data_IF_772298980028
#
_entry.id   IF_772298980028
#
_cell.length_a   1.000
_cell.length_b   1.000
_cell.length_c   1.000
_cell.angle_alpha   90.00
_cell.angle_beta   90.00
_cell.angle_gamma   90.00
#
_symmetry.space_group_name_H-M   'P 1'
#
loop_
_entity.id
_entity.type
_entity.pdbx_description
1 polymer ?
#
# COMPACT_ATOMS: atom_id res chain seq x y z
N UNK A 1 35.38 30.66 -11.51
CA UNK A 1 34.49 29.59 -12.64
C UNK A 1 34.91 28.19 -12.60
N UNK A 2 34.66 27.12 -12.23
CA UNK A 2 34.95 25.78 -12.79
C UNK A 2 33.62 25.33 -13.20
N UNK A 3 33.17 25.28 -15.09
CA UNK A 3 33.81 24.23 -15.43
C UNK A 3 32.72 23.89 -16.27
N UNK A 4 32.59 23.57 -17.68
CA UNK A 4 31.90 22.96 -18.24
C UNK A 4 31.79 21.24 -18.29
N UNK A 5 33.33 21.08 -17.80
CA UNK A 5 33.46 19.71 -17.69
C UNK A 5 32.96 18.67 -17.32
N UNK A 6 32.09 19.08 -15.71
CA UNK A 6 31.34 18.37 -15.09
C UNK A 6 29.60 17.52 -15.91
N UNK A 7 29.52 18.91 -16.99
CA UNK A 7 28.41 18.97 -17.41
C UNK A 7 28.47 17.63 -18.75
N UNK A 8 29.24 17.11 -19.18
CA UNK A 8 29.69 16.29 -19.93
C UNK A 8 29.19 14.72 -19.44
N UNK A 9 29.76 14.42 -18.44
CA UNK A 9 29.25 13.42 -17.66
C UNK A 9 27.91 13.10 -16.98
N UNK A 10 27.24 14.38 -16.84
CA UNK A 10 25.88 14.16 -16.15
C UNK A 10 24.68 13.71 -17.79
N UNK A 11 25.66 14.21 -18.95
CA UNK A 11 24.79 13.60 -20.29
C UNK A 11 25.32 12.82 -20.78
N UNK A 12 25.79 11.95 -20.16
CA UNK A 12 25.55 9.93 -20.88
C UNK A 12 24.73 9.93 -20.49
N UNK A 13 23.89 9.47 -21.74
CA UNK A 13 22.49 8.85 -21.86
C UNK A 13 23.31 7.78 -21.31
N UNK A 14 22.65 7.03 -19.88
CA UNK A 14 23.18 5.53 -19.63
C UNK A 14 22.93 5.18 -21.09
N UNK A 15 23.40 4.16 -21.25
CA UNK A 15 23.12 2.71 -22.49
C UNK A 15 21.97 2.19 -22.18
N UNK A 16 20.82 2.58 -22.80
CA UNK A 16 19.73 2.29 -22.63
C UNK A 16 19.46 0.42 -21.41
N UNK A 17 19.78 0.11 -20.39
CA UNK A 17 20.32 -1.11 -19.72
C UNK A 17 19.36 -2.03 -20.54
N UNK A 18 19.48 -3.78 -20.43
CA UNK A 18 18.77 -4.63 -21.11
C UNK A 18 17.40 -4.37 -20.47
N UNK A 19 16.69 -4.76 -21.26
CA UNK A 19 14.82 -5.48 -20.91
C UNK A 19 15.00 -6.67 -20.06
N UNK A 20 14.39 -6.60 -18.96
CA UNK A 20 14.14 -7.46 -18.37
C UNK A 20 12.63 -8.44 -18.49
N UNK A 21 12.47 -9.53 -18.85
CA UNK A 21 10.70 -9.32 -18.56
C UNK A 21 10.76 -10.24 -17.60
N UNK A 22 9.15 -9.75 -16.55
CA UNK A 22 8.98 -10.42 -14.97
C UNK A 22 7.70 -11.01 -15.60
N UNK A 23 7.51 -12.38 -15.40
CA UNK A 23 6.52 -13.36 -16.10
C UNK A 23 6.05 -14.50 -15.31
N UNK A 24 4.66 -14.05 -15.05
CA UNK A 24 4.05 -14.85 -13.65
C UNK A 24 2.91 -15.74 -14.45
N UNK A 25 2.12 -16.57 -13.94
CA UNK A 25 0.75 -17.26 -14.41
C UNK A 25 -0.43 -16.37 -13.95
N UNK A 26 0.19 -15.30 -13.12
CA UNK A 26 -1.32 -14.07 -13.80
C UNK A 26 -0.31 -12.67 -13.21
N UNK A 27 -0.28 -11.84 -14.13
CA UNK A 27 -0.42 -10.40 -13.86
C UNK A 27 -1.53 -9.35 -13.84
N UNK A 28 -1.33 -8.53 -12.46
CA UNK A 28 -2.66 -7.66 -12.09
C UNK A 28 -1.80 -6.40 -12.38
N UNK A 29 -2.06 -5.46 -13.58
CA UNK A 29 -2.11 -4.30 -13.65
C UNK A 29 -2.56 -3.21 -12.77
N UNK A 30 -3.64 -3.09 -12.10
CA UNK A 30 -4.96 -2.50 -11.26
C UNK A 30 -5.06 -1.48 -12.67
N UNK A 31 -4.71 -1.06 -13.67
CA UNK A 31 -5.23 0.09 -14.32
C UNK A 31 -5.75 -0.78 -15.33
N UNK A 32 -6.02 -2.13 -16.07
CA UNK A 32 -6.14 -2.64 -16.75
C UNK A 32 -6.21 -4.16 -16.49
N UNK A 33 -7.66 -4.85 -17.48
CA UNK A 33 -7.82 -6.60 -17.34
C UNK A 33 -6.35 -7.08 -16.28
N UNK A 34 -6.91 -8.23 -15.94
CA UNK A 34 -6.03 -9.29 -14.96
C UNK A 34 -5.37 -10.18 -16.85
N UNK A 35 -4.21 -10.37 -16.46
CA UNK A 35 -3.47 -11.03 -17.54
C UNK A 35 -3.28 -12.58 -17.01
N UNK A 36 -3.78 -13.48 -17.64
CA UNK A 36 -3.16 -15.15 -17.44
C UNK A 36 -1.85 -14.95 -18.44
N UNK A 37 -1.08 -15.97 -17.90
CA UNK A 37 0.25 -15.73 -18.47
C UNK A 37 0.76 -14.74 -18.95
N UNK A 38 0.64 -13.51 -18.12
CA UNK A 38 1.24 -12.21 -18.03
C UNK A 38 2.62 -12.25 -18.23
N UNK A 39 2.95 -11.15 -18.69
CA UNK A 39 4.68 -10.34 -18.36
C UNK A 39 4.52 -8.68 -18.49
N UNK A 40 5.51 -8.56 -17.28
CA UNK A 40 6.09 -6.91 -17.38
C UNK A 40 6.78 -6.46 -17.83
N UNK A 41 7.32 -6.41 -19.16
CA UNK A 41 8.63 -5.93 -20.06
C UNK A 41 9.11 -4.66 -19.10
N UNK A 42 10.57 -4.51 -18.32
CA UNK A 42 11.15 -3.28 -17.75
C UNK A 42 12.54 -3.16 -18.08
N UNK A 43 12.50 -2.28 -18.33
CA UNK A 43 14.28 -1.41 -18.39
C UNK A 43 13.93 -0.53 -17.36
N UNK A 44 15.84 -0.50 -16.75
CA UNK A 44 15.81 0.36 -16.08
C UNK A 44 14.62 0.72 -14.78
N UNK A 45 14.30 1.71 -14.62
CA UNK A 45 13.29 1.81 -12.93
C UNK A 45 11.78 2.10 -14.09
N UNK A 46 11.93 1.83 -15.32
CA UNK A 46 10.47 1.89 -15.97
C UNK A 46 10.13 0.67 -17.18
N UNK A 47 8.38 0.40 -16.70
CA UNK A 47 7.54 -0.08 -17.53
C UNK A 47 7.94 -0.10 -18.87
N UNK A 48 8.08 -1.06 -19.68
CA UNK A 48 7.98 -0.26 -21.33
C UNK A 48 6.58 -0.95 -21.47
N UNK A 49 6.06 -2.26 -21.26
CA UNK A 49 4.58 -2.81 -21.76
C UNK A 49 4.52 -3.57 -21.22
N UNK A 50 3.26 -4.46 -20.73
CA UNK A 50 2.68 -5.13 -19.96
C UNK A 50 1.56 -5.79 -20.93
N UNK A 51 1.65 -6.77 -21.05
CA UNK A 51 1.14 -8.08 -21.83
C UNK A 51 0.86 -9.25 -21.84
N UNK A 52 0.55 -10.16 -22.09
CA UNK A 52 0.50 -11.52 -22.84
C UNK A 52 2.37 -12.22 -22.58
N UNK A 53 2.73 -13.24 -22.29
CA UNK A 53 3.93 -13.47 -21.86
C UNK A 53 4.63 -14.04 -23.29
N UNK A 54 3.51 -15.01 -24.59
CA UNK A 54 4.11 -14.60 -25.58
C UNK A 54 4.51 -13.74 -26.77
N UNK A 55 3.44 -12.42 -26.23
CA UNK A 55 4.04 -11.49 -27.17
C UNK A 55 4.96 -10.92 -26.61
N UNK A 56 5.07 -10.61 -25.80
CA UNK A 56 6.05 -9.74 -25.47
C UNK A 56 7.98 -10.69 -25.51
N UNK A 57 7.62 -11.89 -25.47
CA UNK A 57 8.82 -12.37 -25.74
C UNK A 57 9.53 -12.55 -26.91
N UNK A 58 8.19 -12.60 -28.03
CA UNK A 58 8.58 -12.17 -29.84
C UNK A 58 9.00 -11.12 -29.80
N UNK A 59 8.36 -9.29 -28.88
CA UNK A 59 8.35 -7.88 -28.99
C UNK A 59 9.55 -7.65 -28.50
N UNK A 60 10.45 -8.28 -27.50
CA UNK A 60 11.40 -8.16 -26.89
C UNK A 60 12.99 -9.38 -27.04
N UNK A 61 13.04 -9.83 -28.21
CA UNK A 61 14.33 -10.62 -28.26
C UNK A 61 15.67 -10.52 -27.54
N UNK A 62 15.94 -11.67 -27.17
CA UNK A 62 17.26 -11.57 -26.33
C UNK A 62 16.88 -10.74 -24.78
N UNK A 63 15.81 -10.29 -24.28
CA UNK A 63 15.63 -9.93 -23.42
C UNK A 63 15.87 -10.91 -21.99
N UNK A 64 16.09 -10.87 -20.81
CA UNK A 64 16.66 -11.59 -19.59
C UNK A 64 14.98 -11.76 -19.14
N UNK A 65 14.70 -13.46 -19.00
CA UNK A 65 13.15 -13.45 -18.48
C UNK A 65 13.30 -13.77 -17.09
N UNK A 66 12.84 -13.31 -16.02
CA UNK A 66 12.62 -13.63 -14.60
C UNK A 66 10.89 -14.24 -14.48
N UNK A 67 11.01 -15.64 -14.53
CA UNK A 67 9.97 -15.95 -13.89
C UNK A 67 9.60 -16.17 -12.72
N UNK A 68 8.15 -15.80 -12.43
CA UNK A 68 8.03 -15.89 -10.41
C UNK A 68 6.71 -16.95 -10.76
N UNK A 69 6.94 -17.50 -9.20
CA UNK A 69 5.92 -19.06 -8.94
C UNK A 69 4.32 -17.71 -9.08
N UNK A 70 3.12 -18.05 -9.07
CA UNK A 70 2.08 -17.07 -8.82
C UNK A 70 1.41 -16.23 -9.15
N UNK A 71 1.64 -15.01 -8.60
CA UNK A 71 1.09 -13.92 -8.85
C UNK A 71 1.82 -12.15 -8.65
N UNK A 72 1.66 -12.09 -10.33
CA UNK A 72 2.46 -10.31 -9.71
C UNK A 72 1.39 -9.10 -9.94
N UNK A 73 1.34 -8.41 -9.18
CA UNK A 73 0.04 -6.93 -8.64
C UNK A 73 0.97 -5.75 -8.54
N UNK A 74 0.84 -4.90 -9.27
CA UNK A 74 1.39 -3.57 -9.26
C UNK A 74 1.48 -3.54 -7.89
N UNK A 75 3.27 -2.87 -7.30
CA UNK A 75 3.62 -2.69 -6.08
C UNK A 75 2.75 -1.76 -5.07
N UNK A 76 2.16 -2.44 -4.01
CA UNK A 76 1.46 -2.06 -3.31
C UNK A 76 2.06 -0.01 -2.37
N UNK A 77 0.86 0.32 -2.54
CA UNK A 77 1.34 1.94 -1.57
C UNK A 77 0.88 1.61 -0.20
N UNK A 78 1.71 2.04 0.58
CA UNK A 78 1.33 2.80 2.20
C UNK A 78 1.08 4.22 1.90
N UNK A 79 0.50 4.84 2.46
CA UNK A 79 0.36 6.41 2.27
C UNK A 79 0.21 6.69 3.53
N UNK A 80 0.31 6.13 5.04
CA UNK A 80 0.73 6.56 6.14
C UNK A 80 1.20 5.17 6.69
N UNK A 81 2.42 4.62 6.71
CA UNK A 81 3.26 3.52 7.20
C UNK A 81 3.80 3.66 8.24
N UNK A 82 3.37 2.68 9.46
CA UNK A 82 4.01 2.07 10.92
C UNK A 82 5.14 1.58 11.02
N UNK A 83 5.14 0.76 9.61
CA UNK A 83 6.06 -0.29 9.49
C UNK A 83 6.23 -0.84 8.20
N UNK A 84 7.09 -2.13 7.87
CA UNK A 84 7.08 -2.71 6.79
C UNK A 84 6.12 -3.76 6.82
N UNK A 85 5.71 -4.15 5.49
CA UNK A 85 4.79 -4.83 4.95
C UNK A 85 4.96 -5.22 3.67
N UNK A 86 4.11 -6.64 4.14
CA UNK A 86 4.48 -7.83 2.66
C UNK A 86 3.95 -7.18 1.67
N UNK A 87 4.89 -6.89 0.57
CA UNK A 87 4.50 -6.48 -1.07
C UNK A 87 4.75 -4.88 -1.53
N UNK A 88 4.35 -4.25 0.10
CA UNK A 88 4.86 -2.87 -0.09
C UNK A 88 6.11 -2.53 -0.73
N UNK A 89 5.72 -1.60 -2.13
CA UNK A 89 7.18 -1.02 -2.66
C UNK A 89 7.54 0.86 -2.80
N UNK A 90 6.28 1.04 -1.82
CA UNK A 90 6.23 2.86 -1.39
C UNK A 90 5.55 2.71 -0.24
N UNK A 91 6.53 3.39 0.88
CA UNK A 91 6.29 3.69 1.81
C UNK A 91 5.53 5.20 2.32
N UNK A 92 4.90 5.68 2.77
CA UNK A 92 5.13 7.17 3.00
C UNK A 92 4.72 7.04 4.44
N UNK A 93 5.55 8.15 5.84
CA UNK A 93 5.27 8.54 7.03
C UNK A 93 6.39 9.08 7.49
N UNK A 94 5.93 9.04 8.80
CA UNK A 94 6.95 10.26 10.05
C UNK A 94 7.99 9.04 9.70
N UNK A 95 8.69 8.33 9.72
CA UNK A 95 9.92 7.64 9.90
C UNK A 95 11.09 7.77 8.66
N UNK A 96 11.98 7.64 8.67
CA UNK A 96 13.58 7.89 7.98
C UNK A 96 13.52 7.21 6.80
N UNK A 97 13.10 5.63 7.51
CA UNK A 97 13.09 4.61 6.44
C UNK A 97 11.80 4.79 5.58
N UNK A 98 11.32 5.71 5.06
CA UNK A 98 9.90 5.92 4.49
C UNK A 98 10.77 6.53 2.87
N UNK A 99 9.83 5.91 1.96
CA UNK A 99 10.08 6.64 0.55
C UNK A 99 9.45 8.27 0.35
N UNK A 100 8.69 8.50 0.94
CA UNK A 100 8.21 9.82 1.40
C UNK A 100 8.11 10.11 2.71
N UNK A 101 8.90 11.46 3.47
CA UNK A 101 8.93 11.77 4.55
C UNK A 101 7.89 12.64 4.70
N UNK A 102 6.97 12.74 5.85
CA UNK A 102 6.13 13.83 6.50
C UNK A 102 6.78 14.27 7.61
N UNK A 103 7.35 15.64 7.35
CA UNK A 103 7.57 16.67 8.45
C UNK A 103 6.34 16.92 9.28
N UNK A 104 6.94 16.07 10.96
CA UNK A 104 6.05 16.66 11.62
C UNK A 104 5.61 18.16 12.15
N UNK A 105 4.22 18.55 12.14
CA UNK A 105 4.11 19.99 12.72
C UNK A 105 2.89 19.98 13.72
N UNK A 106 3.26 20.22 15.18
CA UNK A 106 2.27 20.00 16.62
C UNK A 106 2.43 21.30 17.11
N UNK A 107 3.19 22.55 16.37
CA UNK A 107 2.89 23.67 16.73
C UNK A 107 1.58 24.48 17.12
N UNK A 108 1.30 24.40 18.24
CA UNK A 108 0.32 24.91 19.03
C UNK A 108 -0.10 26.31 19.16
N UNK A 109 1.05 26.96 18.95
CA UNK A 109 1.01 28.64 18.92
C UNK A 109 1.63 29.44 17.76
N UNK A 110 0.49 30.21 16.98
CA UNK A 110 1.02 31.16 15.88
C UNK A 110 2.27 31.85 16.20
N UNK A 111 2.25 32.54 17.44
CA UNK A 111 3.35 33.34 17.25
C UNK A 111 4.56 32.20 17.03
N UNK A 112 5.25 31.42 18.11
CA UNK A 112 6.10 30.58 18.07
C UNK A 112 6.22 29.82 16.43
N UNK A 113 5.39 29.72 15.95
CA UNK A 113 4.56 29.64 14.47
C UNK A 113 5.84 30.31 13.65
N UNK A 114 5.07 31.61 13.63
CA UNK A 114 6.02 33.02 12.67
C UNK A 114 7.23 33.20 13.50
N UNK A 115 7.99 33.42 14.35
CA UNK A 115 9.16 33.34 15.06
C UNK A 115 10.02 32.81 14.53
N UNK A 116 9.94 30.87 14.85
CA UNK A 116 10.93 29.92 14.42
C UNK A 116 10.74 29.05 13.89
N UNK A 117 9.02 28.31 14.07
CA UNK A 117 9.02 26.69 13.65
C UNK A 117 8.97 26.84 12.02
N UNK A 118 8.33 27.56 11.53
CA UNK A 118 8.11 27.87 9.76
C UNK A 118 9.27 28.50 8.87
N UNK A 119 9.91 28.65 9.68
CA UNK A 119 11.48 28.96 8.92
C UNK A 119 12.70 27.34 9.21
N UNK A 120 12.45 26.99 10.11
CA UNK A 120 12.67 25.68 10.38
C UNK A 120 12.00 24.43 9.98
N UNK A 121 10.47 23.98 9.02
CA UNK A 121 10.08 23.54 8.48
C UNK A 121 10.30 23.96 6.90
N UNK A 122 10.80 25.10 6.20
CA UNK A 122 11.05 25.16 5.50
C UNK A 122 12.32 24.90 4.77
N UNK A 123 13.25 24.99 6.19
CA UNK A 123 14.96 24.47 5.76
C UNK A 123 14.53 23.24 5.48
N UNK A 124 14.08 22.78 7.03
CA UNK A 124 13.96 21.20 6.46
C UNK A 124 13.56 20.14 5.23
N UNK A 125 12.71 20.96 4.36
CA UNK A 125 11.92 20.71 3.62
C UNK A 125 12.36 20.82 2.17
N UNK A 126 13.95 22.16 2.07
CA UNK A 126 14.56 22.45 1.18
C UNK A 126 16.06 21.01 1.78
N UNK A 127 16.57 20.82 2.48
CA UNK A 127 17.23 20.36 2.83
C UNK A 127 16.84 18.80 2.38
N UNK A 128 15.43 18.06 2.42
CA UNK A 128 15.52 16.94 1.81
C UNK A 128 16.35 16.17 1.06
N UNK A 129 16.76 15.18 1.08
CA UNK A 129 17.23 14.63 -0.49
C UNK A 129 16.25 13.74 -1.09
N UNK A 130 15.27 13.77 -1.10
CA UNK A 130 13.93 12.68 -0.82
C UNK A 130 12.49 13.14 -0.85
N UNK A 131 11.51 13.06 -1.60
CA UNK A 131 10.67 13.12 -1.47
C UNK A 131 9.73 13.69 -0.04
N UNK A 132 9.50 15.17 0.30
CA UNK A 132 9.09 15.62 1.44
C UNK A 132 7.64 15.77 1.07
N UNK A 133 6.75 15.52 2.44
CA UNK A 133 5.41 16.00 2.58
C UNK A 133 5.18 16.73 4.06
N UNK A 134 4.16 17.11 4.49
CA UNK A 134 3.90 17.76 5.94
C UNK A 134 2.74 16.68 6.80
N UNK A 135 2.83 16.50 7.72
CA UNK A 135 1.89 15.70 8.52
C UNK A 135 0.96 17.16 9.65
N UNK A 136 0.00 17.75 8.91
CA UNK A 136 -0.72 18.48 9.63
C UNK A 136 -0.97 18.21 11.02
N UNK A 137 -0.25 18.05 12.09
CA UNK A 137 -1.23 17.92 13.24
C UNK A 137 -1.05 19.04 14.44
N UNK A 138 -1.23 20.21 13.41
CA UNK A 138 -1.53 21.38 14.91
C UNK A 138 -2.77 21.50 15.49
N UNK A 139 -2.90 21.87 16.51
CA UNK A 139 -4.40 22.60 16.73
C UNK A 139 -4.36 24.22 16.49
N UNK A 140 -3.38 24.37 16.23
CA UNK A 140 -3.96 26.04 16.11
C UNK A 140 -4.31 26.57 14.79
N UNK A 141 -5.18 26.69 13.95
CA UNK A 141 -5.39 26.67 12.81
C UNK A 141 -5.27 27.82 11.76
N UNK A 142 -4.35 28.85 12.87
CA UNK A 142 -3.83 30.15 11.62
C UNK A 142 -2.09 29.38 11.02
N UNK A 143 -1.53 28.13 11.96
CA UNK A 143 -0.68 27.15 11.62
C UNK A 143 -1.49 26.17 10.61
N UNK A 144 -2.41 26.06 10.92
CA UNK A 144 -3.07 25.03 9.66
C UNK A 144 -3.29 25.78 8.04
N UNK A 145 -3.45 27.02 8.39
CA UNK A 145 -3.83 28.20 7.16
C UNK A 145 -2.37 28.20 6.89
N UNK A 146 -1.63 28.72 7.29
CA UNK A 146 -0.15 28.90 6.48
C UNK A 146 0.64 27.79 5.84
N UNK A 147 0.08 26.44 6.74
CA UNK A 147 0.63 25.33 6.07
C UNK A 147 0.29 24.79 4.52
N UNK A 148 -1.52 25.10 4.75
CA UNK A 148 -2.50 25.10 3.86
C UNK A 148 -1.73 25.95 2.51
N UNK A 149 -0.92 27.12 2.53
CA UNK A 149 -0.35 28.21 2.05
C UNK A 149 0.66 27.40 1.02
N UNK A 150 1.79 26.82 2.12
CA UNK A 150 2.97 26.45 2.04
C UNK A 150 3.12 25.21 0.95
N UNK A 151 1.87 24.25 1.43
CA UNK A 151 1.65 23.22 0.56
C UNK A 151 1.63 23.15 -1.06
N UNK A 152 0.71 24.52 -1.24
CA UNK A 152 -0.20 25.28 -2.49
C UNK A 152 1.17 25.52 -2.74
N UNK A 153 1.94 26.63 -2.48
CA UNK A 153 2.86 27.46 -3.09
C UNK A 153 4.50 26.48 -3.42
N UNK A 154 4.51 25.51 -2.87
CA UNK A 154 5.74 24.40 -2.77
C UNK A 154 5.64 22.89 -3.61
N UNK A 155 3.57 22.68 -3.75
CA UNK A 155 3.56 21.85 -4.39
C UNK A 155 3.72 20.47 -3.51
N UNK A 156 3.77 20.64 -1.67
CA UNK A 156 3.58 19.24 -0.86
C UNK A 156 2.94 18.64 -0.84
N UNK A 157 2.91 17.56 -0.92
CA UNK A 157 1.46 16.88 0.32
C UNK A 157 1.50 16.94 1.41
N UNK A 158 -0.17 16.89 1.79
CA UNK A 158 -0.37 17.19 3.42
C UNK A 158 -1.20 15.87 3.90
N UNK A 159 -0.49 15.53 5.13
CA UNK A 159 -1.43 14.26 5.56
C UNK A 159 -2.43 14.89 7.16
N UNK A 160 -3.11 14.83 6.93
CA UNK A 160 -3.93 15.55 8.65
C UNK A 160 -4.70 13.46 9.32
N UNK A 161 -4.29 13.71 10.24
CA UNK A 161 -4.93 12.82 10.96
C UNK A 161 -6.29 13.03 11.97
N UNK A 162 -7.36 12.03 11.23
CA UNK A 162 -8.60 12.78 11.80
C UNK A 162 -8.91 12.34 13.11
N UNK A 163 -8.02 11.57 13.87
CA UNK A 163 -7.87 11.16 15.56
C UNK A 163 -7.72 12.84 16.12
N UNK A 164 -7.07 13.64 15.37
CA UNK A 164 -6.22 14.56 15.75
C UNK A 164 -7.24 15.55 15.57
N UNK A 165 -7.91 15.94 14.32
CA UNK A 165 -8.32 17.30 13.92
C UNK A 165 -9.75 16.55 13.16
N UNK A 166 -10.83 16.72 13.30
CA UNK A 166 -12.00 17.07 12.60
C UNK A 166 -11.95 17.34 11.22
N UNK A 167 -12.85 16.80 10.40
CA UNK A 167 -12.20 17.40 8.84
C UNK A 167 -12.98 18.79 8.92
N UNK A 168 -14.14 19.47 9.60
CA UNK A 168 -14.32 20.71 9.76
C UNK A 168 -13.15 21.71 9.79
N UNK A 169 -12.46 21.82 10.87
CA UNK A 169 -11.72 22.66 11.18
C UNK A 169 -10.42 22.74 9.99
N UNK A 170 -10.30 21.50 9.24
CA UNK A 170 -9.32 21.43 8.17
C UNK A 170 -9.84 21.68 6.83
N UNK A 171 -11.30 22.01 6.78
CA UNK A 171 -11.68 22.95 5.44
C UNK A 171 -11.50 24.19 5.81
N UNK A 172 -11.71 24.41 6.56
CA UNK A 172 -11.65 26.06 7.23
C UNK A 172 -10.53 26.38 6.96
N UNK A 173 -9.79 25.81 7.39
CA UNK A 173 -8.16 26.00 7.07
C UNK A 173 -7.51 26.28 5.47
N UNK A 174 -8.35 25.84 5.09
CA UNK A 174 -7.69 25.23 3.71
C UNK A 174 -7.26 24.19 3.17
N UNK A 175 -6.70 23.16 4.04
CA UNK A 175 -5.60 21.78 4.52
C UNK A 175 -6.64 21.14 3.68
N UNK A 176 -7.91 20.84 3.54
CA UNK A 176 -8.29 19.80 2.77
C UNK A 176 -8.28 20.64 1.31
N UNK A 177 -8.33 19.25 0.49
CA UNK A 177 -7.87 19.01 -0.96
C UNK A 177 -6.86 18.51 -1.86
N UNK A 178 -6.98 18.61 -3.03
CA UNK A 178 -6.26 17.71 -3.50
C UNK A 178 -5.22 17.33 -3.45
N UNK A 179 -4.11 18.44 -2.82
CA UNK A 179 -2.98 17.78 -1.80
C UNK A 179 -2.66 16.91 -0.93
N UNK A 180 -4.02 16.86 0.26
CA UNK A 180 -3.73 16.55 1.02
C UNK A 180 -4.64 15.19 1.19
N UNK A 181 -4.49 13.89 1.83
CA UNK A 181 -4.87 12.88 2.39
C UNK A 181 -4.97 12.84 3.55
N UNK A 182 -6.58 11.88 4.23
CA UNK A 182 -6.75 11.87 5.37
C UNK A 182 -6.33 10.61 6.05
N UNK A 183 -5.46 10.71 7.46
CA UNK A 183 -5.74 9.43 7.77
C UNK A 183 -6.51 8.90 8.78
N UNK A 184 -7.44 7.78 9.11
CA UNK A 184 -8.62 7.70 9.40
C UNK A 184 -8.56 6.58 9.97
N UNK A 185 -8.71 6.43 11.23
CA UNK A 185 -8.91 4.89 11.98
C UNK A 185 -9.85 4.73 12.61
N UNK A 186 -11.00 6.19 12.69
CA UNK A 186 -12.73 5.63 13.34
C UNK A 186 -13.40 5.48 11.82
N UNK A 187 -14.72 5.85 12.89
CA UNK A 187 -16.08 6.28 11.45
C UNK A 187 -16.08 7.35 11.17
N UNK A 188 -16.77 7.55 9.43
CA UNK A 188 -17.00 8.85 9.46
C UNK A 188 -18.38 8.92 9.47
N UNK A 189 -18.89 9.79 9.76
CA UNK A 189 -20.17 10.22 9.35
C UNK A 189 -20.51 10.93 7.84
N UNK A 190 -21.89 10.21 7.51
CA UNK A 190 -22.08 10.77 5.85
C UNK A 190 -21.61 12.02 5.63
N UNK A 191 -21.90 13.09 6.15
CA UNK A 191 -21.54 14.65 5.96
C UNK A 191 -20.02 14.69 6.14
N UNK A 192 -18.99 14.12 6.47
CA UNK A 192 -17.38 13.75 6.88
C UNK A 192 -17.08 13.31 5.98
N UNK A 193 -17.57 12.13 4.88
CA UNK A 193 -17.25 11.98 4.15
C UNK A 193 -17.36 12.29 2.57
N UNK A 194 -19.14 13.14 2.81
CA UNK A 194 -19.35 13.98 1.57
C UNK A 194 -18.24 15.31 1.02
N UNK A 195 -17.98 15.75 2.76
CA UNK A 195 -17.08 16.98 2.76
C UNK A 195 -15.91 16.54 2.26
N UNK A 196 -15.12 15.36 2.48
CA UNK A 196 -13.66 15.09 2.04
C UNK A 196 -13.97 14.66 0.67
N UNK A 197 -14.68 13.76 0.01
CA UNK A 197 -15.03 14.02 -1.23
C UNK A 197 -15.37 14.95 -2.12
N UNK A 198 -15.99 16.25 -1.61
CA UNK A 198 -16.08 16.77 -2.40
C UNK A 198 -15.10 18.08 -2.16
N UNK A 199 -13.58 17.73 -1.82
CA UNK A 199 -12.70 18.66 -1.28
C UNK A 199 -12.06 17.54 -2.17
N UNK A 200 -12.03 16.61 -2.92
CA UNK A 200 -11.08 15.80 -3.49
C UNK A 200 -9.89 15.27 -2.32
N UNK A 201 -9.72 15.49 -1.25
CA UNK A 201 -8.60 14.61 -0.19
C UNK A 201 -9.14 13.04 -0.35
N UNK A 202 -7.80 12.69 -0.56
CA UNK A 202 -8.11 10.99 -0.66
C UNK A 202 -8.16 10.66 1.54
N UNK A 203 -9.13 9.80 1.43
CA UNK A 203 -9.32 8.75 2.84
C UNK A 203 -8.06 7.93 2.87
N UNK A 204 -7.45 7.93 3.78
CA UNK A 204 -6.56 6.52 3.87
C UNK A 204 -6.75 5.89 5.07
N UNK A 205 -7.04 4.64 4.87
CA UNK A 205 -7.99 3.93 6.33
C UNK A 205 -6.72 3.40 7.07
N UNK A 206 -6.16 3.45 8.03
CA UNK A 206 -5.19 2.98 9.38
C UNK A 206 -6.23 1.50 9.64
N UNK A 207 -5.71 0.28 10.15
CA UNK A 207 -6.28 -0.83 10.43
C UNK A 207 -7.35 -0.88 11.65
N UNK A 208 -8.11 -1.01 11.47
CA UNK A 208 -9.69 -0.65 12.47
C UNK A 208 -10.53 0.65 11.99
N UNK A 209 -10.06 1.48 10.99
CA UNK A 209 -11.19 2.32 10.37
C UNK A 209 -12.21 1.33 9.19
N UNK A 210 -13.42 2.18 9.30
CA UNK A 210 -14.59 1.70 8.63
C UNK A 210 -14.43 2.40 7.48
N UNK A 211 -13.74 1.46 6.25
CA UNK A 211 -13.81 1.81 5.12
C UNK A 211 -15.17 1.05 4.22
N UNK A 212 -16.13 0.73 4.94
CA UNK A 212 -16.93 -0.35 4.03
C UNK A 212 -18.15 0.67 3.58
N UNK A 213 -18.45 1.85 4.15
CA UNK A 213 -19.92 2.64 3.74
C UNK A 213 -18.70 2.95 2.12
N UNK A 214 -17.44 3.51 1.75
CA UNK A 214 -17.06 4.18 0.96
C UNK A 214 -16.81 3.32 -0.53
N UNK A 215 -16.29 1.64 0.57
CA UNK A 215 -16.21 0.35 -0.71
C UNK A 215 -17.96 0.39 -1.22
N UNK A 216 -19.06 0.04 -0.64
CA UNK A 216 -20.38 -0.13 -1.31
C UNK A 216 -20.78 1.43 -1.55
N UNK A 217 -20.48 2.00 -1.84
CA UNK A 217 -20.68 3.67 -2.40
C UNK A 217 -20.28 4.35 -3.59
N UNK A 218 -18.85 3.16 -4.04
CA UNK A 218 -18.20 3.41 -5.15
C UNK A 218 -17.16 4.33 -5.05
N UNK A 219 -16.84 5.19 -4.36
CA UNK A 219 -15.64 6.27 -3.76
C UNK A 219 -14.10 5.93 -3.95
N UNK A 220 -13.70 6.41 -4.43
CA UNK A 220 -11.64 6.02 -4.03
C UNK A 220 -11.45 5.95 -2.90
N UNK A 221 -10.62 5.32 -2.20
CA UNK A 221 -9.99 5.51 -1.05
C UNK A 221 -8.35 4.67 -0.72
N UNK A 222 -7.89 4.87 -0.28
CA UNK A 222 -6.47 4.04 0.59
C UNK A 222 -6.41 3.21 1.67
N UNK A 223 -5.70 2.23 1.86
CA UNK A 223 -5.40 1.60 2.68
C UNK A 223 -4.05 1.83 3.54
N UNK A 224 -4.13 2.07 4.68
CA UNK A 224 -2.45 2.21 5.36
C UNK A 224 -2.78 1.18 6.14
N UNK A 225 -1.05 0.81 6.68
CA UNK A 225 -0.62 -0.06 7.61
C UNK A 225 -0.69 -1.64 7.50
N UNK A 226 -0.02 -2.07 6.48
CA UNK A 226 -0.66 -3.29 5.78
C UNK A 226 -1.89 -3.14 4.63
N UNK A 227 -1.33 -2.66 3.88
CA UNK A 227 -2.50 -2.12 2.95
C UNK A 227 -3.41 -3.58 2.20
N UNK A 228 -2.61 -4.67 2.01
CA UNK A 228 -2.94 -5.61 1.40
C UNK A 228 -3.58 -6.84 2.84
N UNK A 229 -3.28 -6.42 4.10
CA UNK A 229 -3.61 -7.50 4.96
C UNK A 229 -4.64 -6.81 5.36
N UNK A 230 -5.10 -5.81 5.22
CA UNK A 230 -5.97 -5.26 5.57
C UNK A 230 -7.14 -5.22 4.62
N UNK A 231 -6.91 -4.95 3.31
CA UNK A 231 -7.98 -5.59 2.03
C UNK A 231 -8.01 -6.90 2.35
N UNK A 232 -7.38 -8.05 2.71
CA UNK A 232 -8.03 -9.11 2.61
C UNK A 232 -8.65 -9.21 4.01
N UNK A 233 -8.67 -8.23 5.07
CA UNK A 233 -9.72 -8.66 6.43
C UNK A 233 -10.81 -7.93 6.15
N UNK A 234 -11.07 -6.80 5.53
CA UNK A 234 -12.68 -6.08 4.70
C UNK A 234 -12.81 -7.30 3.52
N UNK A 235 -12.48 -8.36 2.87
CA UNK A 235 -12.69 -8.59 1.67
C UNK A 235 -13.66 -10.13 1.78
N UNK A 236 -13.07 -10.32 3.24
CA UNK A 236 -14.36 -11.56 4.28
C UNK A 236 -15.67 -11.05 4.64
N UNK A 237 -15.58 -9.59 4.72
CA UNK A 237 -16.97 -8.66 4.77
C UNK A 237 -17.84 -8.48 3.37
N UNK A 238 -16.78 -8.58 2.33
CA UNK A 238 -17.26 -7.97 0.88
C UNK A 238 -16.41 -9.10 0.09
N UNK A 239 -16.75 -9.73 -0.26
CA UNK A 239 -15.99 -10.38 -1.34
C UNK A 239 -15.79 -10.43 -2.39
N UNK A 240 -16.97 -10.05 -3.31
CA UNK A 240 -17.25 -9.22 -4.72
C UNK A 240 -16.71 -8.24 -4.70
N UNK A 241 -16.14 -7.48 -3.80
CA UNK A 241 -15.40 -5.90 -3.80
C UNK A 241 -14.27 -6.16 -3.70
N UNK A 242 -13.17 -7.62 -4.16
CA UNK A 242 -11.56 -7.93 -4.26
C UNK A 242 -11.22 -7.08 -4.93
N UNK A 243 -11.24 -6.90 -6.05
CA UNK A 243 -10.69 -5.97 -6.92
C UNK A 243 -10.24 -4.35 -6.54
N UNK A 244 -11.55 -3.58 -5.90
CA UNK A 244 -11.48 -2.35 -5.23
C UNK A 244 -10.50 -2.40 -4.42
N UNK A 245 -10.93 -3.68 -3.84
CA UNK A 245 -9.95 -3.56 -1.99
C UNK A 245 -8.19 -3.57 -2.44
N UNK A 246 -7.88 -4.15 -3.85
CA UNK A 246 -6.63 -4.45 -4.47
C UNK A 246 -6.58 -3.26 -5.28
N UNK A 247 -6.96 -2.36 -5.44
CA UNK A 247 -6.79 -1.21 -5.71
C UNK A 247 -6.56 0.15 -5.31
N UNK A 248 -7.55 -0.20 -3.50
CA UNK A 248 -7.35 0.84 -2.57
C UNK A 248 -6.05 0.57 -2.41
N UNK A 249 -5.23 -0.78 -2.27
CA UNK A 249 -3.75 -1.03 -1.47
C UNK A 249 -2.66 -0.14 -2.29
N UNK A 250 -3.16 0.04 -3.93
CA UNK A 250 -2.49 0.09 -4.79
C UNK A 250 -2.15 1.31 -5.38
N UNK A 251 -3.50 1.66 -6.33
CA UNK A 251 -3.54 3.30 -6.99
C UNK A 251 -3.92 3.76 -5.89
N UNK A 252 -4.75 3.36 -4.77
CA UNK A 252 -5.49 4.92 -4.13
C UNK A 252 -4.42 4.65 -2.91
N UNK A 253 -3.45 3.86 -2.41
CA UNK A 253 -2.40 4.65 -2.09
C UNK A 253 -1.55 5.84 -3.16
N UNK A 254 -1.51 5.25 -3.95
CA UNK A 254 -0.57 6.01 -4.84
C UNK A 254 -1.31 7.54 -5.28
N UNK A 255 -2.79 7.66 -5.18
CA UNK A 255 -3.11 8.52 -5.05
C UNK A 255 -3.94 9.91 -4.19
N UNK A 256 -3.15 9.21 -3.05
CA UNK A 256 -3.08 10.17 -1.48
C UNK A 256 -1.67 10.45 -1.97
N UNK A 257 -0.43 9.57 -2.46
CA UNK A 257 0.92 10.65 -2.66
C UNK A 257 0.95 11.27 -3.98
N UNK A 258 -0.21 11.36 -4.44
CA UNK A 258 0.21 12.19 -5.38
C UNK A 258 0.89 11.33 -6.49
N UNK A 259 1.06 10.48 -6.98
CA UNK A 259 1.94 9.82 -7.83
C UNK A 259 1.06 8.28 -8.74
N UNK A 260 -0.20 8.68 -8.70
CA UNK A 260 -1.13 7.96 -9.29
C UNK A 260 -0.97 8.16 -11.24
N UNK A 261 -0.15 9.24 -11.43
CA UNK A 261 0.13 9.90 -12.89
C UNK A 261 1.14 10.52 -13.20
N UNK A 262 1.42 10.65 -14.81
CA UNK A 262 2.07 10.59 -15.64
C UNK A 262 3.68 9.62 -15.25
N UNK A 263 4.75 10.56 -16.08
CA UNK A 263 5.75 9.40 -16.18
C UNK A 263 6.61 9.15 -14.62
N UNK A 264 7.09 7.69 -14.77
CA UNK A 264 7.22 6.77 -13.20
C UNK A 264 5.90 7.23 -12.35
N UNK A 265 4.93 7.03 -12.56
CA UNK A 265 3.61 6.89 -11.54
C UNK A 265 3.78 5.32 -11.23
N UNK A 266 2.91 5.53 -10.20
CA UNK A 266 3.30 4.05 -9.30
C UNK A 266 1.63 3.90 -8.86
N UNK A 267 1.83 2.33 -8.08
CA UNK A 267 0.18 1.99 -7.72
C UNK A 267 -0.51 1.18 -9.19
N UNK A 268 0.18 1.03 -10.18
CA UNK A 268 -0.56 0.60 -11.53
C UNK A 268 0.75 0.40 -12.40
N UNK A 269 0.31 -0.95 -13.01
CA UNK A 269 1.56 -1.32 -14.15
C UNK A 269 1.31 -1.02 -15.86
N UNK A 270 1.84 0.23 -16.06
CA UNK A 270 1.55 0.31 -17.47
C UNK A 270 2.90 0.92 -18.16
N UNK A 271 2.83 1.66 -19.33
CA UNK A 271 3.89 1.93 -20.12
C UNK A 271 4.35 2.83 -19.56
N UNK A 272 5.82 3.54 -18.97
CA UNK A 272 6.25 5.13 -18.59
C UNK A 272 5.97 5.05 -16.46
N UNK A 273 4.92 3.96 -15.97
CA UNK A 273 5.02 3.96 -14.58
C UNK A 273 6.71 3.39 -14.18
N UNK A 274 6.74 3.24 -13.40
CA UNK A 274 7.78 3.24 -12.20
C UNK A 274 8.00 1.29 -12.31
N UNK A 275 8.80 0.53 -12.54
CA UNK A 275 8.53 -0.56 -12.00
C UNK A 275 8.78 -1.06 -10.94
N UNK A 276 7.66 -0.99 -10.28
CA UNK A 276 7.45 -1.29 -9.22
C UNK A 276 6.68 -2.45 -8.95
N UNK A 277 6.81 -3.96 -8.57
CA UNK A 277 6.14 -5.57 -8.31
C UNK A 277 6.30 -5.70 -7.39
N UNK A 278 5.17 -5.87 -6.72
CA UNK A 278 5.14 -6.92 -5.96
C UNK A 278 4.69 -8.50 -6.14
N UNK A 279 4.99 -9.59 -5.67
CA UNK A 279 4.73 -10.84 -6.24
C UNK A 279 4.27 -11.76 -4.98
N UNK A 280 3.37 -12.52 -5.50
CA UNK A 280 2.84 -13.22 -4.08
C UNK A 280 2.38 -14.77 -4.83
N UNK A 281 2.51 -15.59 -3.66
CA UNK A 281 2.79 -17.28 -4.26
C UNK A 281 0.87 -17.27 -3.67
N UNK A 282 0.26 -17.39 -5.09
CA UNK A 282 -0.96 -17.58 -5.22
C UNK A 282 -1.35 -18.88 -5.96
N UNK A 283 -2.21 -20.06 -5.26
CA UNK A 283 -1.95 -21.46 -5.53
C UNK A 283 -3.07 -21.43 -7.26
N UNK A 284 -4.40 -20.97 -7.07
CA UNK A 284 -5.26 -20.21 -7.94
C UNK A 284 -4.70 -19.15 -8.85
N UNK A 285 -3.83 -19.34 -9.82
CA UNK A 285 -3.89 -18.59 -10.83
C UNK A 285 -4.23 -18.76 -12.19
N UNK A 286 -5.15 -19.61 -12.46
CA UNK A 286 -6.10 -19.65 -13.42
C UNK A 286 -7.52 -19.67 -12.96
N UNK A 287 -7.77 -19.42 -12.06
CA UNK A 287 -9.42 -19.20 -11.31
C UNK A 287 -9.91 -18.23 -11.84
N UNK A 288 -10.92 -17.85 -11.88
CA UNK A 288 -11.60 -16.43 -12.46
C UNK A 288 -12.14 -15.54 -11.77
N UNK A 289 -11.28 -15.67 -10.40
CA UNK A 289 -11.41 -14.12 -9.29
C UNK A 289 -10.18 -13.96 -8.57
N UNK A 290 -9.16 -13.36 -9.69
CA UNK A 290 -7.54 -13.10 -9.43
C UNK A 290 -7.26 -12.16 -8.26
N UNK A 291 -7.96 -11.16 -7.86
CA UNK A 291 -8.19 -10.66 -6.97
C UNK A 291 -8.71 -11.47 -5.63
N UNK A 292 -9.47 -12.15 -5.46
CA UNK A 292 -9.75 -12.92 -4.61
C UNK A 292 -9.08 -14.19 -3.99
N UNK A 293 -8.37 -14.52 -4.89
CA UNK A 293 -6.95 -15.42 -4.78
C UNK A 293 -5.98 -14.60 -4.27
N UNK A 294 -5.55 -13.56 -4.45
CA UNK A 294 -4.71 -12.73 -3.72
C UNK A 294 -4.61 -12.68 -2.56
N UNK A 295 -5.90 -11.74 -2.19
CA UNK A 295 -6.71 -11.72 -0.49
C UNK A 295 -6.58 -12.83 0.30
N UNK A 296 -6.79 -14.15 -0.17
CA UNK A 296 -6.63 -15.24 0.87
C UNK A 296 -5.26 -15.45 1.34
N UNK A 297 -4.92 -14.43 1.52
CA UNK A 297 -3.69 -14.65 2.82
C UNK A 297 -2.00 -15.19 1.78
N UNK A 298 -1.71 -15.01 0.34
CA UNK A 298 -0.83 -15.42 -0.10
C UNK A 298 0.59 -14.38 0.31
N UNK A 299 1.38 -15.60 0.63
CA UNK A 299 2.86 -15.03 1.27
C UNK A 299 3.43 -14.16 0.06
N UNK A 300 4.04 -12.73 0.29
CA UNK A 300 5.09 -12.57 -0.82
C UNK A 300 6.30 -12.94 -0.58
N UNK A 301 6.55 -13.59 -2.15
CA UNK A 301 7.88 -14.14 -2.71
C UNK A 301 9.11 -12.79 -2.60
N UNK A 302 8.83 -11.40 -3.33
CA UNK A 302 9.76 -10.67 -3.91
C UNK A 302 8.98 -9.35 -3.83
N UNK A 303 9.12 -8.51 -3.92
CA UNK A 303 9.16 -7.16 -4.52
C UNK A 303 9.94 -6.75 -5.58
N UNK A 304 9.93 -5.89 -6.26
CA UNK A 304 10.75 -5.23 -7.46
C UNK A 304 10.57 -3.78 -7.38
N UNK A 305 11.60 -2.81 -6.76
CA UNK A 305 11.27 -1.58 -6.53
C UNK A 305 12.14 -0.58 -7.41
N UNK A 306 11.60 0.05 -8.40
CA UNK A 306 12.16 0.97 -9.29
C UNK A 306 13.33 -0.11 -10.37
N UNK A 307 12.57 -1.33 -10.66
CA UNK A 307 13.52 -2.50 -11.40
C UNK A 307 14.69 -3.14 -10.60
N UNK A 308 14.56 -2.86 -9.28
CA UNK A 308 16.03 -3.62 -8.46
C UNK A 308 14.78 -5.08 -7.88
N UNK A 309 15.47 -6.36 -7.71
CA UNK A 309 14.62 -6.72 -7.07
C UNK A 309 15.20 -7.17 -5.66
N UNK A 310 13.88 -7.22 -5.14
CA UNK A 310 14.76 -7.74 -3.33
C UNK A 310 13.77 -8.71 -2.74
N UNK A 311 13.82 -9.60 -2.75
CA UNK A 311 13.47 -11.39 -1.93
C UNK A 311 13.25 -11.22 -0.74
N UNK A 312 12.22 -11.92 -0.19
CA UNK A 312 11.85 -12.00 0.87
C UNK A 312 12.42 -13.24 1.28
N UNK A 313 13.64 -13.31 2.38
CA UNK A 313 14.30 -14.38 2.98
C UNK A 313 13.25 -15.72 3.13
N UNK A 314 13.81 -16.87 1.94
CA UNK A 314 12.43 -18.14 1.72
C UNK A 314 12.12 -18.70 3.44
N UNK A 315 12.90 -18.24 4.54
CA UNK A 315 12.71 -18.89 6.13
C UNK A 315 11.15 -18.31 6.14
N UNK A 316 10.33 -17.79 5.87
CA UNK A 316 9.53 -17.23 6.73
C UNK A 316 8.13 -17.65 5.90
N UNK A 317 8.23 -18.19 4.79
CA UNK A 317 7.34 -19.38 4.19
C UNK A 317 7.08 -20.69 4.02
N UNK A 318 8.32 -20.88 4.69
CA UNK A 318 8.26 -22.86 5.46
C UNK A 318 7.73 -22.19 7.03
N UNK A 319 7.68 -21.16 7.64
CA UNK A 319 7.49 -20.80 9.31
C UNK A 319 5.77 -21.15 9.21
N UNK A 320 4.92 -20.00 8.26
CA UNK A 320 3.66 -20.16 8.21
C UNK A 320 2.28 -21.49 7.43
N UNK A 321 3.79 -22.37 6.71
CA UNK A 321 3.10 -23.39 6.28
C UNK A 321 3.31 -24.53 6.90
N UNK A 322 4.45 -24.32 7.88
CA UNK A 322 4.10 -25.32 9.41
C UNK A 322 3.18 -24.89 11.18
N UNK A 323 2.76 -23.85 10.90
CA UNK A 323 1.55 -23.57 11.99
C UNK A 323 0.53 -23.82 11.33
N UNK A 324 -0.19 -23.66 9.68
CA UNK A 324 -1.81 -24.53 9.39
C UNK A 324 -1.63 -26.10 9.61
N UNK A 325 -0.31 -26.54 9.80
CA UNK A 325 -0.36 -28.24 9.94
C UNK A 325 -0.57 -28.89 11.30
N UNK A 326 -0.51 -28.25 11.99
CA UNK A 326 -1.10 -28.73 13.25
C UNK A 326 -2.65 -28.54 13.80
N UNK A 327 -3.65 -29.21 13.24
CA UNK A 327 -5.13 -29.78 13.99
C UNK A 327 -5.25 -31.15 13.28
N UNK A 328 -4.36 -31.88 14.10
CA UNK A 328 -4.77 -32.96 13.87
C UNK A 328 -5.76 -33.35 15.16
N UNK A 329 -7.34 -33.80 14.71
CA UNK A 329 -8.61 -33.98 15.48
C UNK A 329 -8.04 -34.90 16.66
N UNK A 330 -8.38 -34.68 17.81
CA UNK A 330 -8.75 -35.53 18.80
C UNK A 330 -9.61 -36.67 18.83
N UNK A 331 -9.22 -37.73 18.88
CA UNK A 331 -9.71 -39.17 19.24
C UNK A 331 -8.76 -39.58 20.25
N UNK A 332 -9.74 -39.21 21.53
CA UNK A 332 -10.04 -40.42 22.29
C UNK A 332 -10.83 -39.89 23.80
N UNK A 333 -11.29 -40.47 23.44
CA UNK A 333 -12.53 -40.50 25.18
C UNK A 333 -13.40 -41.74 24.51
N UNK A 334 -13.29 -42.79 25.04
CA UNK A 334 -13.38 -44.26 24.87
C UNK A 334 -12.31 -44.70 25.84
N UNK A 335 -13.08 -45.79 26.60
CA UNK A 335 -12.27 -46.97 27.53
C UNK A 335 -11.36 -46.14 28.17
N UNK A 336 -11.96 -46.68 29.61
CA UNK A 336 -10.63 -46.94 30.97
C UNK A 336 -12.06 -47.86 32.08
N UNK A 337 -11.99 -48.78 31.96
CA UNK A 337 -13.18 -49.35 32.89
C UNK A 337 -11.47 -49.93 34.10
N UNK A 338 -11.81 -50.01 35.42
CA UNK A 338 -10.97 -50.94 36.18
C UNK A 338 -11.10 -49.65 37.41
N UNK A 339 -11.98 -50.77 38.23
CA UNK A 339 -12.86 -51.87 38.60
C UNK A 339 -12.55 -52.15 40.40
N UNK A 340 -13.34 -51.62 40.84
CA UNK A 340 -13.17 -52.53 42.64
C UNK A 340 -15.02 -51.62 43.37
N UNK A 341 -15.84 -53.17 43.41
CA UNK A 341 -16.09 -53.49 44.76
C UNK A 341 -16.85 -52.99 45.65
N UNK A 342 -17.80 -53.16 46.60
CA UNK A 342 -18.42 -54.48 46.41
C UNK A 342 -19.65 -53.49 47.52
N UNK A 343 -21.10 -54.27 47.78
CA UNK A 343 -22.19 -54.70 48.51
C UNK A 343 -23.21 -53.73 47.53
N UNK A 344 -24.45 -53.86 47.28
CA UNK A 344 -25.61 -55.06 48.25
C UNK A 344 -26.48 -55.21 47.94
N UNK A 345 -27.54 -55.87 47.30
CA UNK A 345 -28.75 -56.14 47.90
C UNK A 345 -30.11 -55.29 47.11
N UNK A 346 -30.36 -56.41 46.67
CA UNK A 346 -31.80 -56.56 46.51
C UNK A 346 -33.30 -55.36 45.96
N UNK A 347 -33.77 -55.90 44.79
CA UNK A 347 -34.34 -55.73 44.16
C UNK A 347 -35.57 -56.66 44.54
N UNK A 348 -36.97 -56.87 44.76
CA UNK A 348 -37.98 -56.82 43.66
C UNK A 348 -39.43 -56.43 44.23
N UNK A 349 -39.60 -55.14 43.05
CA UNK A 349 -40.94 -55.15 42.71
C UNK A 349 -42.28 -54.60 43.07
N UNK A 350 -42.43 -53.16 42.54
CA UNK A 350 -43.58 -52.95 42.45
C UNK A 350 -43.77 -51.28 41.78
#
# INVERSE_FOLDING_TARGET
>A
MPSAARTGELLRRREPGPVVLHTAPMVLPIADEPIGDGAVAVRGDRVLQVGKRSALRAGYPGSREMRWPGTIVAGLVDPFATGDAPGVTTRAGLGESCDVIYVEVRCADAQAWEERERDALITAIREADRPVGVAAHSPDPEVLEDLAVLARTFGLRLVADLAVTAPGPLDEAGVLGPLCHVACSGQLDPGERKLLLLRQSVIAFSPGGDALALLDDGEPFALAGDPLGHAAALSRRRPTQAERLVRAATLGGAAALGRDRGPGRIGSLGPGSRADLAVFQVRDTRGRHPYSALLDHAPCLARVVAGRVERRAERAVDALARDHGHRTPDRRGADRVYGEAEAGGIDPGR
#
